data_IF_166017896256
#
_entry.id   IF_166017896256
#
_cell.length_a   1.000
_cell.length_b   1.000
_cell.length_c   1.000
_cell.angle_alpha   90.00
_cell.angle_beta   90.00
_cell.angle_gamma   90.00
#
_symmetry.space_group_name_H-M   'P 1'
#
loop_
_entity.id
_entity.type
_entity.pdbx_description
1 polymer ?
#
# COMPACT_ATOMS: atom_id res chain seq x y z
N UNK A 1 -11.46 36.27 17.29
CA UNK A 1 -12.04 35.31 16.43
C UNK A 1 -11.00 34.32 16.01
N UNK A 2 -9.40 34.58 16.31
CA UNK A 2 -8.52 33.82 15.78
C UNK A 2 -8.59 32.27 15.84
N UNK A 3 -9.04 32.12 17.12
CA UNK A 3 -8.94 30.72 17.60
C UNK A 3 -10.07 29.69 17.75
N UNK A 4 -11.01 30.15 17.20
CA UNK A 4 -12.50 30.03 17.06
C UNK A 4 -12.47 29.71 15.22
N UNK A 5 -11.55 30.02 14.37
CA UNK A 5 -11.30 29.93 13.11
C UNK A 5 -10.92 29.14 12.85
N UNK A 6 -9.39 28.84 13.89
CA UNK A 6 -8.20 27.46 13.64
C UNK A 6 -8.86 26.48 14.13
N UNK A 7 -9.53 26.48 15.21
CA UNK A 7 -10.16 25.12 15.90
C UNK A 7 -11.43 24.42 14.46
N UNK A 8 -12.00 25.41 13.94
CA UNK A 8 -13.24 24.34 12.70
C UNK A 8 -12.66 24.57 11.48
N UNK A 9 -11.76 24.89 10.85
CA UNK A 9 -10.70 24.34 10.02
C UNK A 9 -9.94 23.09 10.59
N UNK A 10 -9.41 23.01 11.77
CA UNK A 10 -8.64 22.01 11.68
C UNK A 10 -10.20 20.47 11.73
N UNK A 11 -11.00 21.10 12.44
CA UNK A 11 -12.26 20.10 12.45
C UNK A 11 -12.72 19.62 11.32
N UNK A 12 -12.90 21.02 10.28
CA UNK A 12 -12.94 20.74 9.18
C UNK A 12 -12.14 19.81 8.01
N UNK A 13 -11.14 20.00 8.45
CA UNK A 13 -9.51 19.33 7.79
C UNK A 13 -10.00 17.71 8.04
N UNK A 14 -10.17 17.61 9.23
CA UNK A 14 -10.11 16.07 9.70
C UNK A 14 -11.61 15.39 9.06
N UNK A 15 -12.46 16.26 9.20
CA UNK A 15 -14.38 15.50 8.23
C UNK A 15 -13.52 15.12 6.93
N UNK A 16 -13.14 16.28 6.15
CA UNK A 16 -13.08 16.22 4.65
C UNK A 16 -11.99 15.13 4.52
N UNK A 17 -10.77 14.98 5.25
CA UNK A 17 -10.01 13.50 5.24
C UNK A 17 -10.11 12.39 5.23
N UNK A 18 -11.15 12.26 6.28
CA UNK A 18 -12.23 11.22 6.55
C UNK A 18 -13.24 10.46 5.33
N UNK A 19 -13.92 11.71 5.02
CA UNK A 19 -14.80 11.63 4.17
C UNK A 19 -13.65 11.39 2.55
N UNK A 20 -12.76 11.83 2.43
CA UNK A 20 -12.40 11.39 1.00
C UNK A 20 -11.54 9.79 1.03
N UNK A 21 -11.37 9.76 2.60
CA UNK A 21 -10.96 8.65 2.70
C UNK A 21 -12.38 7.07 2.60
N UNK A 22 -13.24 7.46 3.08
CA UNK A 22 -14.64 6.63 2.95
C UNK A 22 -14.68 6.55 1.21
N UNK A 23 -15.37 7.66 0.35
CA UNK A 23 -14.86 7.73 -0.67
C UNK A 23 -13.99 7.01 -1.44
N UNK A 24 -12.89 6.98 -0.98
CA UNK A 24 -11.65 6.05 -1.58
C UNK A 24 -11.83 4.86 -1.44
N UNK A 25 -12.34 4.07 -0.67
CA UNK A 25 -12.20 2.86 0.25
C UNK A 25 -13.48 2.04 -0.66
N UNK A 26 -14.95 3.07 -0.50
CA UNK A 26 -15.96 2.54 -1.26
C UNK A 26 -16.43 2.44 -2.47
N UNK A 27 -15.70 3.59 -2.90
CA UNK A 27 -15.98 3.94 -4.60
C UNK A 27 -14.88 3.78 -5.86
N UNK A 28 -13.53 4.34 -5.22
CA UNK A 28 -12.31 4.09 -6.09
C UNK A 28 -12.68 2.48 -6.51
N UNK A 29 -12.71 1.75 -5.76
CA UNK A 29 -12.07 0.09 -5.75
C UNK A 29 -13.31 0.00 -7.09
N UNK A 30 -14.81 -0.13 -7.14
CA UNK A 30 -15.79 -0.70 -7.62
C UNK A 30 -15.80 0.45 -8.93
N UNK A 31 -15.48 2.14 -8.91
CA UNK A 31 -15.39 1.97 -9.82
C UNK A 31 -14.16 2.33 -11.04
N UNK A 32 -12.77 2.07 -10.60
CA UNK A 32 -11.37 1.07 -10.92
C UNK A 32 -12.03 -0.67 -11.86
N UNK A 33 -12.90 -1.43 -11.47
CA UNK A 33 -13.19 -2.07 -11.72
C UNK A 33 -14.17 -2.10 -13.04
N UNK A 34 -14.89 -1.06 -13.16
CA UNK A 34 -16.18 -1.03 -13.94
C UNK A 34 -15.14 -0.37 -14.97
N UNK A 35 -14.17 0.63 -14.63
CA UNK A 35 -13.75 1.01 -15.74
C UNK A 35 -12.79 -0.01 -15.97
N UNK A 36 -12.15 -0.40 -15.81
CA UNK A 36 -11.16 -1.95 -16.34
C UNK A 36 -11.84 -2.78 -17.19
N UNK A 37 -12.67 -3.04 -16.81
CA UNK A 37 -13.96 -3.96 -17.64
C UNK A 37 -14.17 -3.17 -19.32
N UNK A 38 -14.69 -1.57 -19.15
CA UNK A 38 -15.14 -1.21 -20.36
C UNK A 38 -13.34 -0.55 -21.48
N UNK A 39 -12.32 -0.31 -20.62
CA UNK A 39 -11.49 0.11 -21.03
C UNK A 39 -10.37 -0.85 -21.76
N UNK A 40 -10.40 -2.09 -21.51
CA UNK A 40 -10.11 -3.58 -22.08
C UNK A 40 -8.54 -3.18 -21.59
N UNK A 41 -8.37 -2.76 -20.38
CA UNK A 41 -6.89 -2.62 -19.69
C UNK A 41 -6.33 -3.73 -19.23
N UNK A 42 -7.01 -4.93 -19.40
CA UNK A 42 -6.79 -5.93 -18.96
C UNK A 42 -5.97 -6.99 -19.25
N UNK A 43 -4.71 -7.19 -19.32
CA UNK A 43 -3.97 -7.98 -20.57
C UNK A 43 -3.67 -9.18 -19.84
N UNK A 44 -4.65 -10.68 -20.36
CA UNK A 44 -4.95 -12.13 -20.09
C UNK A 44 -3.80 -12.57 -20.48
N UNK A 45 -2.86 -13.58 -19.15
CA UNK A 45 -2.16 -14.24 -19.14
C UNK A 45 -2.68 -15.85 -19.06
N UNK A 46 -1.97 -17.22 -19.27
CA UNK A 46 -1.90 -18.17 -18.51
C UNK A 46 -1.10 -18.20 -17.36
N UNK A 47 -1.49 -18.42 -16.37
CA UNK A 47 -0.69 -18.69 -15.18
C UNK A 47 -0.32 -20.35 -14.55
N UNK A 48 0.92 -20.99 -14.38
CA UNK A 48 1.24 -22.11 -13.31
C UNK A 48 0.47 -22.34 -12.14
N UNK A 49 0.11 -23.23 -11.18
CA UNK A 49 0.21 -22.67 -9.99
C UNK A 49 1.30 -23.50 -9.57
N UNK A 50 2.57 -23.48 -9.22
CA UNK A 50 3.40 -23.62 -7.91
C UNK A 50 3.00 -24.60 -7.13
N UNK A 51 2.07 -23.85 -5.88
CA UNK A 51 1.57 -24.22 -4.72
C UNK A 51 0.06 -23.96 -4.19
N UNK A 52 -0.67 -24.14 -3.37
CA UNK A 52 -1.81 -24.24 -3.13
C UNK A 52 -1.44 -24.19 -1.30
N UNK A 53 -1.96 -22.98 -0.20
CA UNK A 53 -2.23 -23.03 1.02
C UNK A 53 -3.52 -22.78 1.19
N UNK A 54 -4.00 -23.35 1.73
CA UNK A 54 -5.33 -23.11 2.67
C UNK A 54 -5.34 -22.35 3.79
N UNK A 55 -5.52 -21.24 3.72
CA UNK A 55 -5.36 -20.13 4.99
C UNK A 55 -6.45 -19.92 5.95
N UNK A 56 -8.22 -20.13 5.59
CA UNK A 56 -8.99 -20.41 5.97
C UNK A 56 -10.00 -21.94 5.80
N UNK A 57 -10.65 -22.66 6.34
CA UNK A 57 -10.80 -23.81 6.34
C UNK A 57 -12.42 -23.47 5.80
N UNK A 58 -13.24 -23.81 5.14
CA UNK A 58 -14.87 -23.55 5.61
C UNK A 58 -15.28 -24.10 4.14
N UNK A 59 -17.01 -23.81 3.75
CA UNK A 59 -18.06 -24.07 2.77
C UNK A 59 -17.32 -23.59 1.66
N UNK A 60 -16.59 -22.35 1.78
CA UNK A 60 -15.80 -21.78 0.42
C UNK A 60 -14.28 -21.27 1.19
N UNK A 61 -13.43 -22.13 1.13
CA UNK A 61 -12.16 -22.04 1.91
C UNK A 61 -11.25 -21.00 1.20
N UNK A 62 -10.52 -19.96 2.35
CA UNK A 62 -10.07 -18.96 1.14
C UNK A 62 -8.35 -19.47 1.02
N UNK A 63 -7.82 -19.65 -0.10
CA UNK A 63 -6.63 -20.19 -0.55
C UNK A 63 -5.93 -19.09 -1.11
N UNK A 64 -4.70 -19.18 -0.84
CA UNK A 64 -3.35 -18.52 -0.89
C UNK A 64 -3.04 -19.92 -2.61
N UNK A 65 -2.71 -18.97 -3.31
CA UNK A 65 -2.20 -19.53 -4.58
C UNK A 65 -0.42 -18.65 -5.11
N UNK A 66 0.48 -19.40 -5.28
CA UNK A 66 1.62 -19.35 -5.15
C UNK A 66 1.48 -19.52 -7.25
N UNK A 67 1.49 -18.21 -8.15
CA UNK A 67 1.45 -18.57 -9.28
C UNK A 67 2.63 -18.17 -10.39
N UNK A 68 3.03 -18.96 -11.50
CA UNK A 68 4.28 -18.33 -11.91
C UNK A 68 3.14 -18.29 -13.39
N UNK A 69 3.99 -17.01 -13.94
CA UNK A 69 3.59 -16.28 -15.01
C UNK A 69 4.52 -15.69 -15.73
N UNK A 70 4.39 -15.38 -17.33
CA UNK A 70 5.67 -14.39 -18.10
C UNK A 70 5.08 -12.98 -17.17
N UNK A 71 6.24 -11.60 -16.85
CA UNK A 71 5.79 -10.34 -16.97
C UNK A 71 5.27 -9.87 -18.55
N UNK A 72 5.35 -8.99 -18.70
CA UNK A 72 4.63 -8.21 -19.87
C UNK A 72 6.26 -8.19 -20.97
N UNK A 73 7.83 -8.11 -20.52
CA UNK A 73 8.23 -8.15 -21.40
C UNK A 73 8.44 -9.81 -21.30
N UNK A 74 7.93 -10.78 -20.97
CA UNK A 74 8.31 -12.47 -21.20
C UNK A 74 9.50 -12.87 -19.98
N UNK A 75 9.55 -12.18 -19.27
CA UNK A 75 10.13 -13.04 -17.64
C UNK A 75 9.23 -13.10 -17.11
N UNK A 76 10.04 -14.59 -16.53
CA UNK A 76 9.16 -15.40 -15.31
C UNK A 76 8.78 -14.53 -14.16
N UNK A 77 7.82 -14.32 -13.21
CA UNK A 77 7.84 -14.05 -11.96
C UNK A 77 6.49 -14.78 -11.22
N UNK A 78 6.77 -14.66 -9.92
CA UNK A 78 5.89 -15.63 -9.12
C UNK A 78 5.07 -14.37 -8.55
N UNK A 79 3.79 -14.79 -7.89
CA UNK A 79 3.02 -14.23 -7.57
C UNK A 79 2.18 -14.63 -6.35
N UNK A 80 2.18 -14.19 -5.29
CA UNK A 80 0.66 -14.97 -4.09
C UNK A 80 -0.68 -14.19 -4.81
N UNK A 81 -1.83 -15.13 -4.75
CA UNK A 81 -2.80 -14.68 -5.28
C UNK A 81 -4.04 -15.23 -4.15
N UNK A 82 -4.53 -14.64 -3.57
CA UNK A 82 -5.42 -15.00 -2.42
C UNK A 82 -6.98 -15.16 -3.12
N UNK A 83 -7.90 -16.05 -3.18
CA UNK A 83 -9.03 -16.47 -3.63
C UNK A 83 -10.01 -17.14 -2.69
N UNK A 84 -11.29 -16.66 -2.77
CA UNK A 84 -12.53 -17.29 -2.32
C UNK A 84 -12.55 -18.58 -3.09
N UNK A 85 -12.69 -19.91 -2.75
CA UNK A 85 -13.13 -21.17 -3.67
C UNK A 85 -14.70 -21.28 -3.23
N UNK A 86 -14.95 -20.84 -4.58
CA UNK A 86 -17.32 -20.98 -3.93
C UNK A 86 -17.08 -22.34 -4.50
N UNK A 87 -16.75 -23.07 -5.07
CA UNK A 87 -17.00 -24.52 -5.83
C UNK A 87 -15.57 -25.26 -5.34
N UNK A 88 -15.49 -25.84 -3.83
CA UNK A 88 -13.95 -26.53 -3.85
C UNK A 88 -14.06 -28.11 -4.30
N UNK A 89 -15.46 -28.44 -4.66
CA UNK A 89 -15.70 -29.88 -5.12
C UNK A 89 -15.12 -30.14 -6.58
N UNK A 90 -15.16 -29.29 -7.13
CA UNK A 90 -14.94 -29.36 -8.41
C UNK A 90 -12.87 -29.04 -8.77
N UNK A 91 -12.64 -29.40 -7.24
CA UNK A 91 -10.85 -29.38 -7.62
C UNK A 91 -10.27 -28.27 -8.62
N UNK A 92 -10.44 -27.31 -8.57
CA UNK A 92 -10.03 -26.12 -9.84
C UNK A 92 -8.62 -25.10 -9.53
N UNK A 93 -8.39 -25.57 -8.18
CA UNK A 93 -7.08 -24.98 -8.16
C UNK A 93 -6.25 -26.38 -7.52
N UNK A 94 -5.12 -27.05 -8.42
CA UNK A 94 -4.34 -28.04 -8.14
C UNK A 94 -3.02 -27.50 -8.47
N UNK A 95 -2.15 -27.82 -7.64
CA UNK A 95 -0.70 -27.62 -7.76
C UNK A 95 -0.31 -28.22 -9.69
N UNK A 96 0.13 -27.49 -10.22
CA UNK A 96 0.75 -27.40 -11.69
C UNK A 96 -0.45 -27.43 -12.85
N UNK A 97 -1.52 -27.35 -11.97
CA UNK A 97 -3.05 -26.24 -13.15
C UNK A 97 -2.42 -24.89 -13.53
N UNK A 98 -3.15 -24.84 -14.46
CA UNK A 98 -2.88 -23.63 -15.55
C UNK A 98 -4.27 -22.71 -15.02
N UNK A 99 -3.95 -21.63 -15.09
CA UNK A 99 -5.64 -20.91 -14.65
C UNK A 99 -5.34 -20.00 -15.18
N UNK A 100 -6.29 -18.82 -16.06
CA UNK A 100 -6.08 -17.25 -16.32
C UNK A 100 -6.03 -16.21 -15.38
N UNK A 101 -5.12 -15.38 -15.55
CA UNK A 101 -5.12 -14.50 -15.22
C UNK A 101 -5.37 -13.41 -15.76
N UNK A 102 -5.06 -12.10 -15.13
CA UNK A 102 -5.89 -10.41 -15.93
C UNK A 102 -4.18 -9.91 -15.05
N UNK A 103 -3.98 -8.93 -15.33
CA UNK A 103 -3.06 -8.25 -15.35
C UNK A 103 -3.28 -6.60 -15.72
N UNK A 104 -3.76 -5.71 -14.86
CA UNK A 104 -5.14 -4.59 -14.58
C UNK A 104 -3.71 -3.93 -14.17
N UNK A 105 -3.00 -2.91 -15.57
CA UNK A 105 -2.04 -1.68 -14.96
C UNK A 105 -2.66 -0.36 -14.78
N UNK A 106 -4.20 -0.44 -14.70
CA UNK A 106 -4.26 0.93 -13.79
C UNK A 106 -4.75 1.02 -12.62
N UNK A 107 -3.67 -0.06 -11.82
CA UNK A 107 -3.63 -0.21 -10.50
C UNK A 107 -2.17 -0.38 -10.03
N UNK A 108 -0.93 0.12 -10.42
CA UNK A 108 0.02 0.68 -10.26
C UNK A 108 -0.08 1.70 -9.24
N UNK A 109 0.62 1.60 -8.33
CA UNK A 109 1.97 0.80 -7.97
C UNK A 109 1.32 -0.70 -7.10
N UNK A 110 0.07 -0.67 -7.28
CA UNK A 110 -0.42 -1.82 -6.43
C UNK A 110 -0.03 -3.51 -7.35
N UNK A 111 -0.37 -4.50 -6.44
CA UNK A 111 -0.55 -5.95 -7.45
C UNK A 111 -1.39 -5.89 -8.24
N UNK A 112 -1.42 -5.98 -9.22
CA UNK A 112 -2.21 -6.09 -10.53
C UNK A 112 -2.95 -7.36 -11.04
N UNK A 113 -2.56 -7.91 -10.48
CA UNK A 113 -2.74 -9.52 -10.40
C UNK A 113 -4.37 -9.94 -10.05
N UNK A 114 -5.14 -10.26 -11.07
CA UNK A 114 -6.37 -10.91 -10.59
C UNK A 114 -6.33 -12.01 -11.32
N UNK A 115 -7.32 -13.05 -10.95
CA UNK A 115 -8.07 -13.83 -11.66
C UNK A 115 -9.11 -13.93 -12.37
N UNK A 116 -8.79 -14.39 -13.80
CA UNK A 116 -10.01 -14.08 -14.92
C UNK A 116 -10.75 -15.11 -14.39
N UNK A 117 -11.52 -14.76 -13.71
CA UNK A 117 -13.00 -15.36 -13.83
C UNK A 117 -14.11 -14.72 -13.95
N UNK A 118 -14.31 -14.32 -15.32
CA UNK A 118 -15.54 -13.89 -15.58
C UNK A 118 -16.24 -12.28 -15.19
N UNK A 119 -16.99 -11.98 -15.56
CA UNK A 119 -17.07 -10.27 -15.00
C UNK A 119 -17.09 -10.19 -13.87
N UNK A 120 -16.58 -9.55 -12.86
CA UNK A 120 -16.06 -9.38 -11.45
C UNK A 120 -18.35 -8.65 -11.31
N UNK A 121 -18.47 -9.11 -10.86
CA UNK A 121 -19.96 -8.75 -9.94
C UNK A 121 -19.53 -7.70 -9.03
N UNK A 122 -19.78 -6.78 -9.15
CA UNK A 122 -19.69 -5.50 -7.76
C UNK A 122 -21.03 -6.04 -7.16
N UNK A 123 -21.20 -6.40 -5.75
CA UNK A 123 -21.74 -6.61 -4.95
C UNK A 123 -23.31 -5.65 -4.94
N UNK A 124 -24.30 -5.64 -5.28
CA UNK A 124 -24.88 -4.49 -5.24
C UNK A 124 -25.32 -4.05 -3.63
N UNK A 125 -25.64 -4.89 -3.06
CA UNK A 125 -25.55 -4.75 -1.69
C UNK A 125 -24.26 -3.98 -0.76
N UNK A 126 -23.24 -4.16 -1.28
CA UNK A 126 -21.82 -3.79 -0.82
C UNK A 126 -22.28 -2.10 -1.53
N UNK A 127 -22.70 -1.99 -2.45
CA UNK A 127 -23.00 -0.42 -3.30
C UNK A 127 -24.10 0.37 -2.68
N UNK A 128 -24.86 -0.30 -1.78
CA UNK A 128 -26.13 0.28 -1.27
C UNK A 128 -25.44 0.12 0.57
N UNK A 129 -24.59 -0.60 0.79
CA UNK A 129 -23.89 0.01 2.39
C UNK A 129 -22.77 1.17 2.52
N UNK A 130 -22.17 1.25 0.53
CA UNK A 130 -21.37 2.53 0.57
C UNK A 130 -22.12 3.25 0.75
N UNK A 131 -23.01 3.49 -0.04
CA UNK A 131 -23.96 4.73 -0.28
C UNK A 131 -24.91 5.15 1.03
N UNK A 132 -24.64 4.33 1.79
CA UNK A 132 -26.09 4.72 3.18
C UNK A 132 -24.79 4.89 3.65
N UNK A 133 -23.47 4.44 4.58
CA UNK A 133 -22.50 4.88 4.70
C UNK A 133 -22.12 6.69 4.51
N UNK A 134 -22.06 7.13 3.43
CA UNK A 134 -21.62 8.36 2.51
C UNK A 134 -22.75 9.15 3.28
N UNK A 135 -23.72 8.67 3.05
CA UNK A 135 -24.96 9.94 3.38
C UNK A 135 -25.52 9.73 4.52
N UNK A 136 -25.18 8.96 5.51
CA UNK A 136 -25.47 9.11 7.15
C UNK A 136 -23.87 10.09 7.39
N UNK A 137 -22.35 9.72 6.86
CA UNK A 137 -21.16 10.78 7.27
C UNK A 137 -21.64 11.81 6.85
N UNK A 138 -22.44 12.61 5.48
CA UNK A 138 -22.54 13.90 5.38
C UNK A 138 -23.65 14.59 5.95
N UNK A 139 -24.38 14.07 6.81
CA UNK A 139 -25.56 14.35 7.51
C UNK A 139 -25.15 14.40 8.65
N UNK A 140 -24.57 13.56 9.32
CA UNK A 140 -23.94 13.71 10.22
C UNK A 140 -22.57 15.31 10.71
N UNK A 141 -22.20 15.21 9.37
CA UNK A 141 -20.90 16.63 9.15
C UNK A 141 -21.87 17.73 9.12
N UNK A 142 -22.92 17.78 8.66
CA UNK A 142 -23.87 19.47 8.16
C UNK A 142 -24.36 19.42 9.65
N UNK A 143 -25.10 18.31 10.15
CA UNK A 143 -25.44 18.22 11.59
C UNK A 143 -24.38 18.87 12.56
N UNK A 144 -23.79 18.57 12.72
CA UNK A 144 -22.35 19.13 13.71
C UNK A 144 -22.00 19.99 13.12
N UNK A 145 -21.44 20.69 11.97
CA UNK A 145 -20.53 21.86 11.57
C UNK A 145 -21.67 23.28 11.71
N UNK A 146 -23.01 22.55 11.03
CA UNK A 146 -23.98 23.39 11.05
C UNK A 146 -24.83 24.03 12.77
N UNK A 147 -24.57 23.20 13.41
CA UNK A 147 -25.08 23.88 14.89
C UNK A 147 -24.09 23.98 15.96
N UNK A 148 -22.45 23.96 15.50
CA UNK A 148 -21.26 24.83 15.70
C UNK A 148 -21.60 25.89 15.41
N UNK A 149 -21.21 26.04 14.15
CA UNK A 149 -21.78 27.30 13.37
C UNK A 149 -22.99 28.82 14.03
N UNK A 150 -23.87 27.73 13.88
CA UNK A 150 -24.88 28.34 14.84
C UNK A 150 -24.84 29.06 16.41
N UNK A 151 -24.12 28.49 16.79
CA UNK A 151 -24.11 28.56 17.92
C UNK A 151 -22.97 29.60 18.65
N UNK A 152 -21.53 29.43 17.85
CA UNK A 152 -20.42 29.96 17.69
C UNK A 152 -20.85 31.57 17.47
N UNK A 153 -21.74 31.67 16.18
CA UNK A 153 -22.69 32.99 15.80
C UNK A 153 -23.22 33.70 16.84
N UNK A 154 -24.15 32.72 17.80
CA UNK A 154 -24.61 33.33 18.65
C UNK A 154 -23.81 34.18 19.68
N UNK A 155 -23.25 33.28 20.20
CA UNK A 155 -22.05 33.94 21.13
C UNK A 155 -20.32 33.90 20.66
N UNK A 156 -19.86 34.79 19.83
CA UNK A 156 -18.49 34.67 19.64
C UNK A 156 -17.72 35.06 20.53
N UNK A 157 -17.59 35.63 21.51
CA UNK A 157 -16.86 35.84 22.19
C UNK A 157 -16.70 34.74 23.76
N UNK A 158 -18.02 33.66 23.64
CA UNK A 158 -17.78 32.51 24.71
C UNK A 158 -16.85 31.59 23.91
N UNK A 159 -17.34 31.39 22.92
CA UNK A 159 -16.64 30.72 22.01
C UNK A 159 -15.12 31.11 22.17
N UNK A 160 -14.52 31.99 21.41
CA UNK A 160 -13.32 32.47 21.27
C UNK A 160 -12.54 32.05 22.26
N UNK A 161 -13.30 32.65 24.01
CA UNK A 161 -12.17 32.39 25.02
C UNK A 161 -12.47 30.87 25.39
N UNK A 162 -13.03 29.96 25.25
CA UNK A 162 -13.08 28.17 25.15
C UNK A 162 -12.19 27.84 24.50
N UNK A 163 -11.92 28.18 23.63
CA UNK A 163 -11.14 27.79 22.21
C UNK A 163 -9.49 28.30 22.37
N UNK A 164 -9.89 29.17 23.53
CA UNK A 164 -8.18 29.73 23.12
C UNK A 164 -7.83 29.22 25.22
N UNK A 165 -8.40 28.86 25.62
CA UNK A 165 -8.37 28.03 27.01
C UNK A 165 -8.16 26.72 26.54
N UNK A 166 -8.48 26.19 25.20
CA UNK A 166 -8.47 24.78 24.89
C UNK A 166 -7.27 24.61 24.47
N UNK A 167 -6.38 23.74 24.96
CA UNK A 167 -4.97 23.14 24.38
C UNK A 167 -4.63 22.51 23.07
N UNK A 168 -6.37 22.41 22.69
CA UNK A 168 -6.35 21.81 21.12
C UNK A 168 -5.25 21.60 20.17
N UNK A 169 -5.07 23.35 19.64
CA UNK A 169 -4.36 23.43 18.48
C UNK A 169 -2.68 23.10 18.55
N UNK A 170 -2.35 23.00 19.89
CA UNK A 170 -1.20 22.96 20.30
C UNK A 170 -0.77 21.07 20.70
N UNK A 171 -1.81 20.41 20.89
CA UNK A 171 -1.88 18.60 21.28
C UNK A 171 -1.39 18.27 19.47
N UNK A 172 -1.91 19.36 18.14
CA UNK A 172 -2.19 18.72 17.15
C UNK A 172 -1.14 19.07 16.87
N UNK A 173 -0.37 20.31 16.63
CA UNK A 173 0.83 20.65 16.33
C UNK A 173 1.80 19.79 16.99
N UNK A 174 1.70 19.30 18.40
CA UNK A 174 2.98 18.96 18.49
C UNK A 174 2.77 16.93 17.86
N UNK A 175 1.22 16.51 17.76
CA UNK A 175 1.23 15.05 17.11
C UNK A 175 1.63 14.90 15.69
N UNK A 176 1.12 16.52 14.65
CA UNK A 176 1.83 16.51 13.09
C UNK A 176 3.11 16.24 13.42
N UNK A 177 4.12 16.68 14.36
CA UNK A 177 5.53 17.43 14.35
C UNK A 177 6.13 15.70 14.93
N UNK A 178 5.34 15.15 15.58
CA UNK A 178 5.99 14.33 15.62
C UNK A 178 5.67 13.13 14.99
N UNK A 179 4.47 13.03 13.97
CA UNK A 179 3.79 12.01 13.31
C UNK A 179 5.01 12.69 12.26
N UNK A 180 5.19 13.56 11.76
CA UNK A 180 6.18 13.59 10.61
C UNK A 180 7.79 13.68 10.53
N UNK A 181 8.29 13.90 12.10
CA UNK A 181 9.29 13.18 12.39
C UNK A 181 9.45 11.55 12.23
N UNK A 182 8.76 11.11 12.69
CA UNK A 182 8.57 9.60 12.68
C UNK A 182 8.49 9.17 11.64
N UNK A 183 7.92 9.75 10.76
CA UNK A 183 7.67 8.89 8.91
C UNK A 183 8.95 9.50 8.65
N UNK A 184 9.42 10.28 9.08
CA UNK A 184 11.05 10.93 8.21
C UNK A 184 11.90 9.76 8.80
N UNK A 185 12.20 9.60 9.83
CA UNK A 185 12.95 8.68 10.52
C UNK A 185 12.56 7.33 9.77
N UNK A 186 11.11 6.78 9.97
CA UNK A 186 11.46 5.40 9.14
C UNK A 186 11.55 5.24 7.78
N UNK A 187 11.77 6.62 7.00
CA UNK A 187 11.92 6.49 5.77
C UNK A 187 13.69 6.42 5.51
N UNK A 188 14.16 7.36 6.74
CA UNK A 188 15.76 7.13 6.53
C UNK A 188 16.60 5.82 6.88
N UNK A 189 15.74 4.93 7.83
CA UNK A 189 15.90 3.56 8.30
C UNK A 189 15.21 2.67 6.99
N UNK A 190 14.85 3.40 5.82
CA UNK A 190 14.44 2.33 5.24
C UNK A 190 13.24 1.10 5.38
N UNK A 191 12.46 1.67 6.44
CA UNK A 191 11.35 0.78 6.77
C UNK A 191 10.24 0.73 6.07
N UNK A 192 10.32 2.49 5.44
CA UNK A 192 9.27 3.01 4.65
C UNK A 192 9.61 3.11 3.26
N UNK A 193 9.18 2.55 1.98
CA UNK A 193 9.40 2.45 0.93
C UNK A 193 8.71 3.60 0.86
N UNK A 194 9.19 4.87 0.02
CA UNK A 194 8.64 6.03 -1.21
C UNK A 194 7.74 5.44 -2.18
N UNK A 195 6.54 6.50 -2.07
CA UNK A 195 5.72 5.90 -3.29
C UNK A 195 5.85 5.61 -4.94
N UNK A 196 7.45 6.64 -4.66
CA UNK A 196 8.53 6.47 -6.01
C UNK A 196 8.62 5.35 -6.42
N UNK A 197 9.36 5.03 -5.19
CA UNK A 197 10.37 3.61 -4.91
C UNK A 197 8.89 1.92 -5.34
N UNK A 198 7.97 2.45 -4.90
CA UNK A 198 7.04 1.52 -5.17
C UNK A 198 6.83 1.25 -6.34
N UNK A 199 6.25 2.66 -7.54
CA UNK A 199 6.05 2.73 -9.03
C UNK A 199 7.17 2.26 -9.64
N UNK A 200 8.26 2.28 -8.93
CA UNK A 200 9.68 1.87 -9.69
C UNK A 200 9.84 0.23 -9.40
N UNK A 201 9.50 -0.57 -8.22
CA UNK A 201 9.34 -1.49 -8.35
C UNK A 201 8.46 -2.78 -8.82
N UNK A 202 7.54 -1.39 -9.21
CA UNK A 202 6.09 -2.09 -9.51
C UNK A 202 6.40 -2.34 -11.22
N UNK A 203 7.10 -1.50 -11.43
CA UNK A 203 7.70 -1.33 -13.42
C UNK A 203 8.59 -2.81 -13.43
N UNK A 204 10.10 -2.59 -12.49
CA UNK A 204 10.85 -3.89 -12.67
C UNK A 204 9.80 -4.93 -12.60
N UNK A 205 9.01 -5.42 -11.96
CA UNK A 205 8.80 -6.98 -11.53
C UNK A 205 7.70 -7.14 -13.06
N UNK A 206 6.76 -5.61 -13.45
CA UNK A 206 5.95 -6.20 -14.36
C UNK A 206 6.33 -6.15 -15.91
N UNK A 207 7.08 -5.26 -16.06
CA UNK A 207 7.79 -4.61 -17.23
C UNK A 207 9.66 -4.81 -17.33
N UNK A 208 10.26 -5.32 -16.37
CA UNK A 208 11.71 -5.58 -16.19
C UNK A 208 12.05 -6.49 -16.86
N UNK A 209 13.43 -6.99 -17.27
CA UNK A 209 13.74 -7.76 -17.56
C UNK A 209 14.95 -8.67 -16.53
N UNK A 210 14.74 -9.98 -16.03
CA UNK A 210 15.97 -10.51 -15.66
C UNK A 210 17.07 -10.20 -16.06
N UNK A 211 18.16 -10.18 -15.45
CA UNK A 211 19.50 -10.08 -15.78
C UNK A 211 20.52 -10.71 -14.90
N UNK A 212 21.43 -11.30 -14.67
CA UNK A 212 22.33 -12.10 -13.64
C UNK A 212 23.53 -10.77 -13.66
N UNK A 213 23.59 -10.60 -12.30
CA UNK A 213 24.68 -9.56 -11.91
C UNK A 213 25.96 -10.39 -11.58
N UNK A 214 27.44 -9.70 -12.02
CA UNK A 214 28.43 -9.91 -11.03
C UNK A 214 28.77 -8.82 -10.34
N UNK A 215 28.86 -9.35 -8.76
CA UNK A 215 29.30 -8.71 -7.64
C UNK A 215 30.48 -7.47 -7.85
N UNK A 216 30.75 -6.16 -7.71
CA UNK A 216 31.67 -5.27 -7.84
C UNK A 216 32.26 -5.12 -6.12
N UNK A 217 31.62 -5.00 -5.23
CA UNK A 217 31.52 -5.25 -3.94
C UNK A 217 30.39 -5.31 -3.10
N UNK A 218 30.62 -5.79 -1.95
CA UNK A 218 29.47 -5.51 -0.80
C UNK A 218 30.26 -4.62 0.25
N UNK A 219 29.36 -3.96 1.04
CA UNK A 219 29.40 -3.15 2.11
C UNK A 219 28.29 -3.73 3.61
N UNK A 220 28.54 -3.58 4.91
CA UNK A 220 28.11 -3.42 5.85
C UNK A 220 27.10 -2.29 5.84
N UNK A 221 25.61 -2.45 6.29
CA UNK A 221 25.31 -1.05 6.16
C UNK A 221 24.91 -0.68 8.03
N UNK A 222 25.48 -1.50 8.67
CA UNK A 222 25.40 -1.28 10.07
C UNK A 222 23.91 -1.08 11.28
N UNK A 223 23.11 -1.92 10.21
CA UNK A 223 21.52 -2.29 9.87
C UNK A 223 21.12 -4.20 10.55
N UNK A 224 20.41 -4.43 11.34
CA UNK A 224 19.76 -5.59 11.61
C UNK A 224 18.33 -5.20 11.70
N UNK A 225 17.77 -6.41 10.96
CA UNK A 225 16.65 -6.52 10.88
C UNK A 225 16.51 -8.27 10.94
N UNK A 226 15.77 -8.39 12.29
CA UNK A 226 15.13 -9.82 13.06
C UNK A 226 16.37 -10.37 13.19
N UNK A 227 17.93 -9.62 13.67
CA UNK A 227 19.12 -9.90 14.09
C UNK A 227 19.92 -10.59 12.31
N UNK A 228 19.49 -10.48 11.26
CA UNK A 228 20.29 -10.46 10.17
C UNK A 228 20.41 -9.61 9.92
N UNK A 229 21.88 -9.17 9.18
CA UNK A 229 22.48 -8.12 8.96
C UNK A 229 21.70 -7.81 7.65
N UNK A 230 21.55 -6.23 7.65
CA UNK A 230 21.44 -5.71 5.85
C UNK A 230 23.00 -5.26 5.11
N UNK A 231 23.06 -6.47 4.20
CA UNK A 231 24.53 -6.00 3.10
C UNK A 231 24.04 -5.14 1.90
N UNK A 232 24.66 -4.31 1.99
CA UNK A 232 24.72 -3.28 -0.12
C UNK A 232 25.43 -4.08 -0.44
N UNK A 233 25.16 -4.01 -1.70
CA UNK A 233 25.85 -4.51 -3.32
C UNK A 233 25.70 -3.93 -4.39
N UNK A 234 27.28 -3.10 -4.67
CA UNK A 234 27.57 -3.03 -6.06
C UNK A 234 27.70 -3.66 -7.11
N UNK A 235 27.14 -3.54 -7.94
CA UNK A 235 26.93 -4.92 -9.37
C UNK A 235 26.58 -4.49 -10.72
N UNK A 236 27.59 -5.00 -11.52
CA UNK A 236 27.09 -4.64 -12.92
C UNK A 236 26.88 -6.01 -13.91
N UNK A 237 26.26 -5.32 -14.80
CA UNK A 237 25.36 -6.40 -15.52
C UNK A 237 24.97 -5.77 -16.86
N UNK A 238 24.99 -6.81 -18.11
CA UNK A 238 24.43 -6.06 -18.95
C UNK A 238 23.28 -6.37 -19.68
N UNK A 239 22.93 -5.51 -20.27
CA UNK A 239 21.33 -5.56 -20.73
C UNK A 239 21.34 -6.00 -22.37
N UNK A 240 20.28 -6.54 -23.16
CA UNK A 240 20.22 -7.20 -24.11
C UNK A 240 20.82 -6.50 -25.53
N UNK A 241 21.34 -5.48 -25.21
CA UNK A 241 22.39 -5.09 -25.96
C UNK A 241 23.71 -5.41 -25.71
N UNK A 242 23.80 -5.60 -24.74
CA UNK A 242 25.32 -6.31 -24.80
C UNK A 242 26.02 -4.87 -23.77
N UNK A 243 25.25 -3.81 -23.78
CA UNK A 243 26.17 -2.79 -22.86
C UNK A 243 25.82 -2.73 -21.54
N UNK A 244 27.33 -2.57 -20.88
CA UNK A 244 27.37 -2.76 -19.76
C UNK A 244 27.09 -1.54 -18.51
N UNK A 245 26.03 -2.22 -17.14
CA UNK A 245 25.45 -1.00 -16.70
C UNK A 245 25.92 -1.05 -14.67
N UNK A 246 26.01 -0.57 -14.27
CA UNK A 246 26.32 -0.31 -12.66
C UNK A 246 25.12 -0.37 -12.20
N UNK A 247 25.07 -0.86 -10.73
CA UNK A 247 23.51 -0.76 -10.06
C UNK A 247 23.98 -0.74 -8.50
N UNK A 248 22.87 -0.56 -8.18
CA UNK A 248 22.96 -1.31 -6.55
C UNK A 248 21.94 -1.16 -5.31
N UNK A 249 22.05 -2.07 -4.98
CA UNK A 249 20.68 -2.50 -3.62
C UNK A 249 21.18 -2.74 -2.54
N UNK A 250 20.14 -3.04 -1.52
CA UNK A 250 20.59 -3.63 -0.11
C UNK A 250 20.04 -4.90 -0.03
N UNK A 251 20.34 -6.05 0.22
CA UNK A 251 19.46 -7.48 0.77
C UNK A 251 19.82 -7.91 2.64
N UNK A 252 18.69 -7.89 3.11
CA UNK A 252 18.79 -8.84 4.63
C UNK A 252 19.51 -10.04 4.01
N UNK A 253 20.64 -10.21 4.53
CA UNK A 253 21.15 -11.96 4.96
C UNK A 253 20.96 -12.61 6.05
N UNK A 254 20.83 -13.80 5.40
CA UNK A 254 20.30 -14.50 6.70
C UNK A 254 21.91 -14.83 6.82
N UNK A 255 21.97 -14.68 9.00
CA UNK A 255 22.90 -15.33 9.67
C UNK A 255 24.50 -16.42 8.61
N UNK A 256 23.12 -17.61 8.15
CA UNK A 256 24.45 -18.59 8.05
C UNK A 256 24.46 -18.03 6.39
N UNK A 257 24.03 -17.28 5.47
CA UNK A 257 24.33 -16.67 4.33
C UNK A 257 25.36 -15.60 4.75
N UNK A 258 25.90 -15.29 5.66
CA UNK A 258 26.35 -13.96 6.03
C UNK A 258 28.31 -14.52 5.95
N UNK A 259 28.17 -15.60 6.22
CA UNK A 259 29.35 -16.56 6.13
C UNK A 259 30.09 -16.82 4.45
N UNK A 260 28.90 -16.74 4.05
CA UNK A 260 28.74 -17.47 2.17
C UNK A 260 29.15 -16.30 1.42
N UNK A 261 29.05 -14.90 1.72
CA UNK A 261 29.23 -14.16 1.50
C UNK A 261 30.12 -13.57 0.61
N UNK A 262 31.05 -14.27 0.66
CA UNK A 262 32.55 -14.39 0.03
C UNK A 262 32.64 -15.20 -0.93
N UNK A 263 31.69 -15.73 -1.37
CA UNK A 263 31.42 -16.73 -2.21
C UNK A 263 30.76 -16.15 -3.41
N UNK A 264 29.73 -15.19 -2.96
CA UNK A 264 28.69 -15.14 -3.97
C UNK A 264 29.55 -13.98 -4.95
N UNK A 265 29.48 -14.24 -6.33
CA UNK A 265 29.92 -13.72 -7.03
C UNK A 265 28.36 -13.05 -7.91
N UNK A 266 27.72 -13.82 -8.09
CA UNK A 266 26.52 -13.36 -8.98
C UNK A 266 25.25 -13.28 -8.33
N UNK A 267 24.37 -12.23 -8.76
CA UNK A 267 22.76 -11.60 -8.24
C UNK A 267 22.31 -11.62 -9.05
N UNK A 268 21.05 -12.29 -9.13
CA UNK A 268 19.67 -11.81 -9.78
C UNK A 268 18.82 -11.17 -9.52
N UNK A 269 18.97 -10.17 -10.59
CA UNK A 269 18.38 -8.46 -10.62
C UNK A 269 17.51 -8.34 -11.97
N UNK A 270 16.47 -7.53 -11.56
CA UNK A 270 15.41 -6.95 -12.23
C UNK A 270 15.85 -5.41 -13.02
N UNK A 271 15.99 -4.90 -14.14
CA UNK A 271 15.85 -3.84 -14.83
C UNK A 271 15.42 -3.60 -15.84
N UNK A 272 14.54 -2.37 -15.51
CA UNK A 272 14.22 -1.76 -16.82
C UNK A 272 14.58 -1.87 -18.21
N UNK A 273 13.95 -2.36 -18.97
CA UNK A 273 14.66 -2.60 -20.88
C UNK A 273 14.72 -1.34 -21.60
N UNK A 274 13.32 0.33 -20.69
CA UNK A 274 13.73 1.55 -21.19
C UNK A 274 14.34 2.77 -20.44
N UNK A 275 15.28 2.07 -19.39
CA UNK A 275 15.99 2.55 -18.74
C UNK A 275 16.56 1.60 -17.76
N UNK A 276 17.82 1.03 -18.19
CA UNK A 276 18.56 -0.22 -17.61
C UNK A 276 19.28 0.42 -16.37
N UNK A 277 19.09 1.66 -16.21
CA UNK A 277 20.28 2.99 -14.84
C UNK A 277 18.96 2.22 -13.47
N UNK A 278 17.59 1.95 -14.22
CA UNK A 278 16.80 1.51 -12.92
C UNK A 278 16.99 -0.02 -12.97
N UNK A 279 17.57 -0.62 -11.91
CA UNK A 279 17.92 -1.73 -11.58
C UNK A 279 17.86 -2.47 -10.11
N UNK A 280 17.02 -3.69 -9.88
CA UNK A 280 17.28 -4.12 -8.44
C UNK A 280 17.52 -5.32 -8.03
N UNK A 281 17.76 -6.00 -7.01
CA UNK A 281 17.74 -7.46 -6.83
C UNK A 281 16.20 -8.24 -6.95
N UNK A 282 16.41 -9.32 -7.37
CA UNK A 282 14.85 -9.63 -7.77
C UNK A 282 14.07 -10.07 -6.68
N UNK A 283 14.83 -10.29 -5.44
CA UNK A 283 13.89 -10.89 -4.56
C UNK A 283 13.27 -9.82 -3.35
N UNK A 284 13.68 -8.42 -3.38
CA UNK A 284 13.42 -7.16 -2.70
C UNK A 284 12.41 -7.04 -3.36
N UNK A 285 11.69 -7.07 -4.47
CA UNK A 285 10.80 -7.32 -5.63
C UNK A 285 9.13 -7.59 -4.71
N UNK A 286 9.94 -8.53 -4.40
CA UNK A 286 8.64 -9.36 -3.64
C UNK A 286 8.00 -9.06 -2.13
N UNK A 287 8.78 -8.57 -1.59
CA UNK A 287 8.60 -8.64 0.00
C UNK A 287 7.97 -7.22 0.03
N UNK A 288 6.22 -7.39 0.36
CA UNK A 288 5.20 -6.12 0.45
C UNK A 288 4.89 -5.96 2.30
N UNK A 289 5.35 -7.08 2.86
CA UNK A 289 5.32 -7.10 3.99
C UNK A 289 4.95 -5.72 5.34
N UNK A 290 6.45 -5.53 5.97
CA UNK A 290 6.48 -4.68 6.46
C UNK A 290 5.90 -3.09 6.46
N UNK A 291 5.77 -2.44 5.23
CA UNK A 291 5.49 -1.41 4.75
C UNK A 291 3.24 -1.15 4.66
N UNK A 292 2.92 -2.78 4.68
CA UNK A 292 1.70 -2.91 5.06
C UNK A 292 0.95 -2.29 6.41
N UNK A 293 2.19 -2.94 7.21
CA UNK A 293 1.77 -2.69 8.40
C UNK A 293 1.98 -1.32 9.20
N UNK A 294 3.23 -0.58 8.70
CA UNK A 294 3.35 0.33 9.63
C UNK A 294 2.43 1.52 9.12
N UNK A 295 1.87 1.40 7.85
CA UNK A 295 1.34 2.23 6.94
C UNK A 295 -0.60 1.43 8.19
N UNK A 296 -1.04 0.79 7.99
CA UNK A 296 -2.01 0.49 9.50
C UNK A 296 -1.79 1.16 10.20
N UNK A 297 -0.77 0.86 11.46
CA UNK A 297 -0.66 1.48 12.35
C UNK A 297 -0.41 3.07 12.54
N UNK A 298 0.08 3.64 11.85
CA UNK A 298 -0.12 4.96 10.93
C UNK A 298 -1.51 5.46 10.92
N UNK A 299 -2.45 4.90 10.09
CA UNK A 299 -3.59 5.32 10.12
C UNK A 299 -5.19 5.03 11.57
N UNK A 300 -4.27 4.14 11.86
CA UNK A 300 -5.42 3.21 13.12
C UNK A 300 -4.66 4.70 14.64
N UNK A 301 -3.66 5.01 14.79
CA UNK A 301 -2.87 6.48 15.17
C UNK A 301 -3.60 7.19 14.91
N UNK A 302 -3.35 8.04 13.68
CA UNK A 302 -4.77 8.90 13.05
C UNK A 302 -6.02 9.25 13.27
N UNK A 303 -6.83 7.78 13.48
CA UNK A 303 -8.17 7.73 13.60
C UNK A 303 -7.96 8.06 14.99
N UNK A 304 -7.62 7.24 15.64
CA UNK A 304 -8.06 7.50 17.30
C UNK A 304 -8.16 8.95 17.95
N UNK A 305 -7.03 9.46 17.20
CA UNK A 305 -6.51 11.05 17.37
C UNK A 305 -7.44 11.56 16.86
N UNK A 306 -8.18 11.62 15.56
CA UNK A 306 -9.34 12.25 15.00
C UNK A 306 -10.45 12.73 15.74
N UNK A 307 -10.32 11.18 16.47
CA UNK A 307 -11.60 10.86 17.36
C UNK A 307 -11.65 11.62 18.58
N UNK A 308 -10.63 11.57 19.38
CA UNK A 308 -10.29 12.76 20.44
C UNK A 308 -10.21 14.36 20.12
N UNK A 309 -10.27 14.75 18.73
CA UNK A 309 -10.04 16.19 18.85
C UNK A 309 -11.60 16.50 18.32
N UNK A 310 -12.18 15.57 17.53
CA UNK A 310 -13.66 15.37 17.52
C UNK A 310 -14.48 15.75 18.63
N UNK A 311 -14.27 14.88 19.73
CA UNK A 311 -14.98 14.49 20.92
C UNK A 311 -14.75 15.62 21.62
N UNK A 312 -13.36 16.33 21.66
CA UNK A 312 -12.92 17.32 22.87
C UNK A 312 -13.25 19.01 22.05
N UNK A 313 -13.90 19.12 20.60
CA UNK A 313 -14.52 20.08 20.27
C UNK A 313 -16.13 20.16 20.63
N UNK A 314 -16.97 18.95 20.20
CA UNK A 314 -18.02 18.50 20.71
C UNK A 314 -18.31 18.94 22.68
N UNK A 315 -17.55 18.76 23.28
CA UNK A 315 -17.52 18.68 24.59
C UNK A 315 -18.29 20.11 25.13
N UNK A 316 -17.20 20.97 24.73
CA UNK A 316 -17.93 22.45 25.31
C UNK A 316 -18.75 23.02 24.52
N UNK A 317 -18.91 21.98 23.15
CA UNK A 317 -20.42 23.17 21.92
C UNK A 317 -21.61 22.59 22.35
N UNK A 318 -21.43 21.47 23.43
CA UNK A 318 -22.56 20.22 23.55
C UNK A 318 -23.06 20.16 25.13
N UNK A 319 -21.74 20.42 25.71
CA UNK A 319 -22.40 20.40 27.35
C UNK A 319 -22.27 21.43 28.26
#
# INVERSE_FOLDING_TARGET
MSHTVITLSLVGLVLLFWFYKLLSRCFVRSFCIWNNQKSGSITQKEATILSVTTLKAGKKPLLELLVLFENLSGHPIHRKIRIWDSMPHLNRFQPDGKIPIGLNLAKRPKGPVLLFTGACRISFAYMVICCSMTVLYVVGCYFLIGEAISRINADPEKYESLFRASELWQMWAIFFGAAIFLHFLFKRIGLVVSGRNQAQNWDLLYQGLGATATIKRYWDTGTLVNDNPVVGFEYTFRDSTKQLFEGSDKKIVGKLETAALSDLEKLEIMYLPANPNISRLAENLENEGMTKFINLLFYFTLFVFSVIVVANFIQPLFG
#
